data_IF_313789401962
#
_entry.id   IF_313789401962
#
_cell.length_a   1.000
_cell.length_b   1.000
_cell.length_c   1.000
_cell.angle_alpha   90.00
_cell.angle_beta   90.00
_cell.angle_gamma   90.00
#
_symmetry.space_group_name_H-M   'P 1'
#
loop_
_entity.id
_entity.type
_entity.pdbx_description
1 polymer ?
#
# COMPACT_ATOMS: atom_id res chain seq x y z
N UNK A 1 11.12 -31.19 -61.13
CA UNK A 1 11.07 -30.82 -59.83
C UNK A 1 10.13 -29.83 -59.64
N UNK A 2 9.65 -29.95 -58.28
CA UNK A 2 7.99 -30.02 -58.32
C UNK A 2 7.78 -28.15 -58.08
N UNK A 3 6.93 -27.12 -58.46
CA UNK A 3 6.76 -25.46 -58.18
C UNK A 3 5.95 -25.67 -57.00
N UNK A 4 6.55 -24.62 -55.98
CA UNK A 4 5.41 -24.51 -55.02
C UNK A 4 5.75 -22.69 -54.55
N UNK A 5 4.82 -22.19 -55.61
CA UNK A 5 3.51 -22.27 -55.07
C UNK A 5 2.98 -20.72 -54.37
N UNK A 6 2.92 -19.50 -55.69
CA UNK A 6 2.60 -17.76 -54.71
C UNK A 6 1.44 -18.19 -54.21
N UNK A 7 1.15 -17.52 -53.68
CA UNK A 7 -0.34 -17.39 -52.56
C UNK A 7 -1.42 -17.49 -53.73
N UNK A 8 -2.70 -18.35 -52.68
CA UNK A 8 -3.54 -18.53 -53.16
C UNK A 8 -4.58 -17.95 -51.94
N UNK A 9 -5.59 -16.87 -52.62
CA UNK A 9 -6.62 -16.72 -51.88
C UNK A 9 -7.41 -17.41 -50.70
N UNK A 10 -7.94 -16.95 -49.99
CA UNK A 10 -9.09 -15.66 -49.53
C UNK A 10 -9.66 -15.83 -48.78
N UNK A 11 -10.46 -14.89 -48.40
CA UNK A 11 -11.81 -15.07 -47.04
C UNK A 11 -11.75 -15.79 -45.93
N UNK A 12 -11.51 -14.84 -45.09
CA UNK A 12 -13.26 -14.89 -43.74
C UNK A 12 -12.91 -13.87 -42.85
N UNK A 13 -13.56 -12.15 -43.09
CA UNK A 13 -14.20 -11.76 -42.01
C UNK A 13 -13.94 -12.11 -40.26
N UNK A 14 -13.07 -11.06 -40.27
CA UNK A 14 -13.24 -10.54 -39.13
C UNK A 14 -14.62 -9.69 -38.71
N UNK A 15 -15.10 -10.08 -37.95
CA UNK A 15 -16.66 -9.32 -37.57
C UNK A 15 -16.05 -8.11 -36.71
N UNK A 16 -16.75 -6.87 -37.55
CA UNK A 16 -16.74 -5.36 -36.64
C UNK A 16 -17.52 -5.91 -35.44
N UNK A 17 -16.68 -5.87 -33.91
CA UNK A 17 -17.23 -5.38 -33.07
C UNK A 17 -17.67 -3.92 -32.78
N UNK A 18 -18.70 -3.21 -32.82
CA UNK A 18 -19.48 -2.31 -32.57
C UNK A 18 -18.64 -0.96 -32.07
N UNK A 19 -17.98 0.11 -32.52
CA UNK A 19 -17.15 0.69 -32.10
C UNK A 19 -17.61 1.23 -30.21
N UNK A 20 -16.91 1.09 -29.29
CA UNK A 20 -17.20 1.21 -28.41
C UNK A 20 -16.87 3.11 -28.16
N UNK A 21 -18.53 3.58 -27.83
CA UNK A 21 -18.68 5.07 -27.89
C UNK A 21 -17.08 5.47 -27.41
N UNK A 22 -16.49 6.66 -27.58
CA UNK A 22 -15.27 7.38 -26.69
C UNK A 22 -15.42 7.74 -25.39
N UNK A 23 -15.37 6.25 -24.46
CA UNK A 23 -15.83 6.44 -23.22
C UNK A 23 -14.80 6.55 -22.38
N UNK A 24 -14.30 7.89 -22.01
CA UNK A 24 -13.53 8.06 -20.75
C UNK A 24 -14.76 8.08 -19.72
N UNK A 25 -14.03 6.34 -18.90
CA UNK A 25 -14.83 6.13 -17.88
C UNK A 25 -15.37 8.43 -17.27
N UNK A 26 -16.21 8.54 -16.44
CA UNK A 26 -16.31 9.49 -15.67
C UNK A 26 -15.16 9.45 -14.34
N UNK A 27 -14.07 10.13 -14.91
CA UNK A 27 -12.61 10.45 -14.31
C UNK A 27 -14.06 10.93 -12.55
N UNK A 28 -14.11 10.63 -11.47
CA UNK A 28 -14.29 10.66 -10.18
C UNK A 28 -13.26 12.25 -10.30
N UNK A 29 -14.44 13.41 -10.03
CA UNK A 29 -13.51 14.88 -9.85
C UNK A 29 -13.39 14.50 -8.78
N UNK A 30 -12.24 14.31 -8.65
CA UNK A 30 -11.24 14.77 -6.76
C UNK A 30 -12.16 15.98 -6.37
N UNK A 31 -12.44 15.89 -5.32
CA UNK A 31 -12.56 17.11 -4.55
C UNK A 31 -11.56 18.21 -4.27
N UNK A 32 -11.20 18.96 -4.55
CA UNK A 32 -9.84 19.88 -4.19
C UNK A 32 -10.21 20.58 -2.92
N UNK A 33 -9.58 19.39 -2.05
CA UNK A 33 -9.83 20.26 -0.28
C UNK A 33 -8.85 21.48 -0.75
N UNK A 34 -9.77 22.42 -0.26
CA UNK A 34 -9.08 24.10 -0.87
C UNK A 34 -8.37 24.58 0.43
N UNK A 35 -9.05 24.39 1.53
CA UNK A 35 -8.55 24.36 3.07
C UNK A 35 -7.96 23.38 3.38
N UNK A 36 -6.95 23.65 3.61
CA UNK A 36 -5.41 22.52 4.46
C UNK A 36 -6.56 22.13 5.93
N UNK A 37 -6.12 21.65 6.58
CA UNK A 37 -5.56 21.21 8.12
C UNK A 37 -6.15 22.57 8.78
N UNK A 38 -6.74 23.15 9.17
CA UNK A 38 -6.13 23.91 10.53
C UNK A 38 -4.41 23.79 11.32
N UNK A 39 -4.12 24.33 11.87
CA UNK A 39 -2.94 24.05 12.99
C UNK A 39 -2.65 23.13 13.91
N UNK A 40 -4.68 23.24 14.98
CA UNK A 40 -4.96 22.23 15.49
C UNK A 40 -5.08 20.79 15.03
N UNK A 41 -5.36 20.62 13.73
CA UNK A 41 -5.78 19.39 13.38
C UNK A 41 -4.82 18.89 12.83
N UNK A 42 -3.65 19.78 12.05
CA UNK A 42 -2.24 19.27 11.67
C UNK A 42 -1.51 18.78 12.79
N UNK A 43 -1.12 19.28 14.04
CA UNK A 43 -0.84 18.81 15.25
C UNK A 43 -1.20 17.98 15.57
N UNK A 44 -2.92 17.06 15.26
CA UNK A 44 -3.26 16.14 15.41
C UNK A 44 -2.92 15.05 14.81
N UNK A 45 -2.45 15.02 13.63
CA UNK A 45 -2.23 14.44 12.19
C UNK A 45 -0.69 13.87 13.19
N UNK A 46 -0.11 15.03 13.23
CA UNK A 46 1.67 14.73 13.39
C UNK A 46 2.01 14.42 14.61
N UNK A 47 0.55 14.26 15.87
CA UNK A 47 1.03 13.28 17.19
C UNK A 47 0.46 11.93 16.96
N UNK A 48 0.28 11.61 15.11
CA UNK A 48 -0.35 10.30 14.93
C UNK A 48 1.16 9.62 14.49
N UNK A 49 1.60 10.71 14.34
CA UNK A 49 3.05 10.15 13.08
C UNK A 49 3.52 8.81 14.06
N UNK A 50 4.41 8.68 15.41
CA UNK A 50 4.82 7.67 16.06
C UNK A 50 4.55 6.63 15.50
N UNK A 51 2.69 5.93 15.81
CA UNK A 51 2.20 5.29 16.14
C UNK A 51 2.35 4.63 14.28
N UNK A 52 1.91 4.90 13.26
CA UNK A 52 1.98 4.59 12.06
C UNK A 52 3.33 4.58 11.66
N UNK A 53 4.23 4.60 12.30
CA UNK A 53 6.42 4.54 11.97
C UNK A 53 6.07 3.27 12.97
N UNK A 54 5.40 3.25 13.95
CA UNK A 54 5.62 1.71 14.53
C UNK A 54 4.73 0.78 14.05
N UNK A 55 3.84 0.54 12.93
CA UNK A 55 2.94 -0.03 12.32
C UNK A 55 3.89 -0.53 11.34
N UNK A 56 4.55 0.72 10.70
CA UNK A 56 5.57 0.67 9.53
C UNK A 56 6.87 -0.80 9.69
N UNK A 57 7.28 -0.34 11.12
CA UNK A 57 8.36 -1.14 11.32
C UNK A 57 7.90 -2.34 11.53
N UNK A 58 6.50 -2.85 12.30
CA UNK A 58 6.05 -4.12 12.48
C UNK A 58 5.32 -4.76 10.80
N UNK A 59 4.87 -4.14 9.88
CA UNK A 59 5.12 -4.29 8.59
C UNK A 59 6.31 -4.87 8.07
N UNK A 60 7.20 -3.93 8.13
CA UNK A 60 8.31 -4.40 7.64
C UNK A 60 8.51 -5.88 8.09
N UNK A 61 8.58 -6.06 9.73
CA UNK A 61 9.02 -7.36 9.93
C UNK A 61 8.44 -8.48 9.31
N UNK A 62 7.22 -8.18 9.21
CA UNK A 62 5.70 -9.25 8.45
C UNK A 62 6.19 -9.22 7.20
N UNK A 63 6.30 -8.62 6.25
CA UNK A 63 7.29 -8.86 5.34
C UNK A 63 8.24 -9.32 5.00
N UNK A 64 9.18 -9.45 5.99
CA UNK A 64 10.92 -9.83 6.11
C UNK A 64 10.33 -11.86 6.38
N UNK A 65 9.19 -12.08 7.16
CA UNK A 65 8.61 -13.06 7.67
C UNK A 65 8.52 -14.19 6.60
N UNK A 66 7.76 -13.55 5.81
CA UNK A 66 6.85 -13.74 4.43
C UNK A 66 8.33 -14.29 3.52
N UNK A 67 8.80 -13.47 2.96
CA UNK A 67 10.10 -13.42 2.68
C UNK A 67 11.30 -14.20 2.62
N UNK A 68 11.00 -14.49 4.03
CA UNK A 68 12.29 -15.97 4.26
C UNK A 68 11.83 -16.96 4.21
N UNK A 69 10.83 -17.11 3.57
CA UNK A 69 10.63 -18.62 3.41
C UNK A 69 11.16 -19.09 2.07
N UNK A 70 11.66 -18.15 1.15
CA UNK A 70 12.42 -18.63 -0.07
C UNK A 70 13.98 -17.94 0.23
N UNK A 71 13.80 -18.58 1.72
CA UNK A 71 15.66 -18.08 1.85
C UNK A 71 15.81 -19.11 2.87
N UNK A 72 15.34 -20.12 3.24
CA UNK A 72 15.14 -21.44 4.09
C UNK A 72 14.55 -21.19 5.25
N UNK A 73 14.03 -20.37 5.36
CA UNK A 73 12.39 -20.03 7.02
C UNK A 73 12.93 -19.14 7.50
N UNK A 74 11.84 -18.39 8.64
CA UNK A 74 12.37 -17.43 9.12
C UNK A 74 13.45 -17.98 10.20
N UNK A 75 14.28 -16.53 10.76
CA UNK A 75 15.50 -17.28 11.85
C UNK A 75 14.81 -16.82 13.40
N UNK A 76 15.45 -17.08 14.25
CA UNK A 76 15.11 -16.82 15.67
C UNK A 76 15.56 -15.34 15.77
N UNK A 77 15.75 -14.75 14.71
CA UNK A 77 16.45 -12.74 15.06
C UNK A 77 14.88 -11.98 14.24
N UNK A 78 14.18 -13.06 13.02
CA UNK A 78 13.16 -12.39 12.74
C UNK A 78 12.06 -12.16 13.64
N UNK A 79 11.87 -13.82 14.19
CA UNK A 79 10.95 -13.65 15.60
C UNK A 79 11.01 -12.42 16.79
N UNK A 80 12.43 -12.26 17.24
CA UNK A 80 12.58 -11.07 17.75
C UNK A 80 12.19 -9.71 17.28
N UNK A 81 12.92 -9.52 16.30
CA UNK A 81 12.20 -8.48 15.52
C UNK A 81 10.61 -8.07 15.67
N UNK A 82 9.77 -9.31 15.13
CA UNK A 82 8.57 -9.03 15.11
C UNK A 82 8.08 -8.94 16.36
N UNK A 83 8.24 -9.25 17.45
CA UNK A 83 7.53 -9.42 18.95
C UNK A 83 8.37 -8.20 19.11
N UNK A 84 9.04 -7.40 18.97
CA UNK A 84 9.84 -5.78 19.39
C UNK A 84 9.22 -5.08 18.52
N UNK A 85 8.77 -4.85 17.63
CA UNK A 85 7.71 -3.96 16.87
C UNK A 85 6.47 -4.36 17.12
N UNK A 86 5.53 -5.65 17.48
CA UNK A 86 4.80 -5.47 18.13
C UNK A 86 4.27 -4.89 19.26
N UNK A 87 5.48 -4.91 20.67
CA UNK A 87 5.53 -4.11 21.95
C UNK A 87 5.18 -3.19 21.49
N UNK A 88 6.63 -2.11 20.75
CA UNK A 88 6.90 -0.69 20.37
C UNK A 88 4.84 -0.75 20.21
N UNK A 89 4.23 -1.34 19.21
CA UNK A 89 3.03 -0.15 18.69
C UNK A 89 1.87 -0.40 19.82
N UNK A 90 2.01 -1.45 20.63
CA UNK A 90 1.79 -1.39 21.74
C UNK A 90 1.66 -0.45 22.66
N UNK A 91 2.85 -0.21 23.01
CA UNK A 91 3.24 0.93 23.43
C UNK A 91 3.11 2.71 23.26
N UNK A 92 3.21 2.90 21.77
CA UNK A 92 2.91 4.07 21.12
C UNK A 92 1.05 3.97 20.86
N UNK A 93 0.80 2.50 20.96
CA UNK A 93 -0.61 3.45 20.60
C UNK A 93 -1.10 3.72 22.27
N UNK A 94 -0.76 2.66 23.79
CA UNK A 94 -0.92 3.87 24.99
C UNK A 94 -0.71 5.36 25.13
N UNK A 95 0.73 5.19 24.41
CA UNK A 95 0.96 6.96 24.57
C UNK A 95 -0.35 7.68 23.92
N UNK A 96 -0.23 7.33 22.85
CA UNK A 96 -1.18 8.02 21.95
C UNK A 96 -2.72 8.56 22.45
N UNK A 97 -2.81 6.95 22.91
CA UNK A 97 -4.69 7.14 23.60
C UNK A 97 -4.42 7.98 25.02
N UNK A 98 -3.61 7.87 25.54
CA UNK A 98 -3.38 8.62 27.06
C UNK A 98 -4.07 10.19 26.78
N UNK A 99 -4.38 10.94 28.13
CA UNK A 99 -5.09 12.25 27.92
C UNK A 99 -3.96 12.93 27.52
N UNK A 100 -3.79 13.97 26.87
CA UNK A 100 -3.18 15.14 26.62
C UNK A 100 -2.45 15.79 27.57
N UNK A 101 -3.11 16.06 28.63
CA UNK A 101 -2.19 16.21 30.11
C UNK A 101 -1.02 15.24 30.42
N UNK A 102 -1.05 13.58 29.75
CA UNK A 102 -0.25 12.80 30.31
C UNK A 102 0.90 12.72 29.24
N UNK A 103 0.18 13.17 27.79
CA UNK A 103 1.38 12.93 26.85
C UNK A 103 2.60 14.00 26.90
N UNK A 104 2.43 15.23 27.56
CA UNK A 104 3.42 16.17 27.64
C UNK A 104 4.46 15.60 28.82
N UNK A 105 4.37 14.27 29.63
CA UNK A 105 5.19 14.43 30.64
C UNK A 105 6.28 13.63 30.22
N UNK A 106 6.23 13.30 29.12
CA UNK A 106 7.02 11.88 28.40
C UNK A 106 8.07 12.52 27.64
N UNK A 107 8.35 13.38 27.04
CA UNK A 107 9.13 14.60 26.08
C UNK A 107 10.17 14.74 27.00
#
# INVERSE_FOLDING_TARGET
MNPQVGAVANVLAFAAAPALPPGGNPVRKFHRITDGPSAAELAEIEAEWPLIAAELDLLDAEINLINAADHGGPTALDWRRKRRAEAKVTRVAAELAAPPTLRKAVA
#
